data_IF_777340168563
#
_entry.id   IF_777340168563
#
_cell.length_a   1.000
_cell.length_b   1.000
_cell.length_c   1.000
_cell.angle_alpha   90.00
_cell.angle_beta   90.00
_cell.angle_gamma   90.00
#
_symmetry.space_group_name_H-M   'P 1'
#
loop_
_entity.id
_entity.type
_entity.pdbx_description
1 polymer ?
#
# COMPACT_ATOMS: atom_id res chain seq x y z
N UNK A 1 -0.44 17.98 12.05
CA UNK A 1 -0.61 17.60 13.41
C UNK A 1 -1.25 18.87 14.34
N UNK A 2 -2.35 18.92 14.91
CA UNK A 2 -2.96 19.63 15.54
C UNK A 2 -1.80 20.78 16.75
N UNK A 3 -2.01 21.72 16.71
CA UNK A 3 -0.66 21.78 18.08
C UNK A 3 -1.66 21.27 19.52
N UNK A 4 -1.19 21.07 20.11
CA UNK A 4 -0.74 20.97 21.87
C UNK A 4 -2.02 19.53 22.17
N UNK A 5 -2.30 18.69 21.21
CA UNK A 5 -2.73 17.57 21.66
C UNK A 5 -2.02 16.34 22.72
N UNK A 6 -0.60 16.52 22.24
CA UNK A 6 0.38 15.45 23.55
C UNK A 6 0.84 16.23 24.33
N UNK A 7 1.25 16.22 25.66
CA UNK A 7 2.20 17.31 26.16
C UNK A 7 3.51 16.54 25.72
N UNK A 8 4.41 17.09 25.92
CA UNK A 8 5.76 16.56 25.74
C UNK A 8 6.51 15.72 26.76
N UNK A 9 5.94 15.85 27.82
CA UNK A 9 6.27 14.26 28.40
C UNK A 9 5.55 13.27 28.32
N UNK A 10 4.44 13.09 28.00
CA UNK A 10 3.67 11.90 27.08
C UNK A 10 4.46 11.67 25.78
N UNK A 11 4.80 12.17 24.90
CA UNK A 11 5.68 12.55 24.23
C UNK A 11 7.53 11.41 24.53
N UNK A 12 8.17 12.03 25.56
CA UNK A 12 8.96 11.98 25.76
C UNK A 12 9.88 10.40 26.64
N UNK A 13 8.49 10.31 27.62
CA UNK A 13 8.41 9.26 28.17
C UNK A 13 7.29 8.09 28.24
N UNK A 14 6.58 8.31 27.25
CA UNK A 14 5.62 7.31 26.72
C UNK A 14 5.50 6.79 25.40
N UNK A 15 5.38 7.68 24.36
CA UNK A 15 5.09 7.52 22.96
C UNK A 15 6.56 6.85 22.38
N UNK A 16 7.52 7.51 22.67
CA UNK A 16 9.15 7.73 21.74
C UNK A 16 9.63 6.59 22.33
N UNK A 17 9.75 6.02 23.79
CA UNK A 17 10.28 4.75 23.82
C UNK A 17 9.56 3.53 23.35
N UNK A 18 8.20 3.36 23.65
CA UNK A 18 7.90 3.00 23.00
C UNK A 18 7.62 2.30 21.42
N UNK A 19 8.17 3.84 20.57
CA UNK A 19 8.02 3.55 19.27
C UNK A 19 9.66 3.44 19.12
N UNK A 20 10.33 3.55 19.94
CA UNK A 20 12.02 2.82 19.70
C UNK A 20 11.77 1.41 19.97
N UNK A 21 11.15 0.82 20.65
CA UNK A 21 11.07 -0.55 21.14
C UNK A 21 10.40 -1.44 19.82
N UNK A 22 9.55 -0.52 19.51
CA UNK A 22 8.46 -1.18 17.88
C UNK A 22 9.39 -1.63 17.23
N UNK A 23 10.57 -0.59 17.19
CA UNK A 23 11.11 -0.27 15.46
C UNK A 23 12.15 -1.69 16.04
N UNK A 24 12.77 -2.02 16.74
CA UNK A 24 13.46 -3.76 16.69
C UNK A 24 12.62 -4.70 16.54
N UNK A 25 11.42 -4.44 16.36
CA UNK A 25 10.79 -5.63 15.84
C UNK A 25 10.88 -5.92 14.61
N UNK A 26 11.29 -5.31 13.80
CA UNK A 26 11.37 -5.07 12.35
C UNK A 26 11.87 -6.43 11.98
N UNK A 27 10.94 -7.38 11.03
CA UNK A 27 11.77 -8.76 10.56
C UNK A 27 12.85 -7.91 9.58
N UNK A 28 13.32 -9.14 8.99
CA UNK A 28 14.42 -9.82 8.46
C UNK A 28 13.80 -9.08 7.20
N UNK A 29 12.46 -9.09 6.58
CA UNK A 29 12.14 -8.55 5.10
C UNK A 29 11.92 -7.06 5.24
N UNK A 30 12.18 -6.48 6.54
CA UNK A 30 11.93 -4.79 6.69
C UNK A 30 10.69 -4.71 6.69
N UNK A 31 9.46 -5.96 7.64
CA UNK A 31 8.56 -5.44 7.75
C UNK A 31 8.08 -5.87 9.45
N UNK A 32 6.98 -5.66 9.76
CA UNK A 32 6.54 -6.20 11.05
C UNK A 32 5.62 -6.92 11.58
N UNK A 33 5.76 -7.66 12.45
CA UNK A 33 4.80 -8.99 12.99
C UNK A 33 3.53 -7.99 13.45
N UNK A 34 2.37 -8.74 13.06
CA UNK A 34 1.03 -8.33 13.25
C UNK A 34 0.40 -9.17 14.77
N UNK A 35 1.24 -9.35 15.43
CA UNK A 35 1.48 -10.39 16.62
C UNK A 35 2.50 -10.60 17.47
N UNK A 36 2.63 -9.83 18.87
CA UNK A 36 3.87 -10.45 19.37
C UNK A 36 3.86 -12.52 18.89
N UNK A 37 4.79 -12.79 19.35
CA UNK A 37 4.88 -14.46 19.70
C UNK A 37 4.67 -15.05 18.42
N UNK A 38 4.49 -15.80 17.70
CA UNK A 38 4.41 -16.43 16.80
C UNK A 38 4.66 -16.20 15.26
N UNK A 39 4.02 -14.99 14.91
CA UNK A 39 4.18 -14.00 14.15
C UNK A 39 5.54 -13.00 13.89
N UNK A 40 6.38 -12.93 15.18
CA UNK A 40 7.86 -12.36 15.00
C UNK A 40 8.70 -13.52 13.92
N UNK A 41 8.18 -14.56 13.41
CA UNK A 41 9.01 -15.52 12.45
C UNK A 41 8.35 -15.85 10.99
N UNK A 42 7.16 -14.73 11.12
CA UNK A 42 6.71 -14.95 9.59
C UNK A 42 5.97 -13.65 9.18
N UNK A 43 7.21 -13.89 7.79
CA UNK A 43 7.13 -12.34 7.18
C UNK A 43 5.65 -12.80 6.40
N UNK A 44 4.56 -12.34 6.96
CA UNK A 44 2.85 -12.69 6.39
C UNK A 44 2.71 -10.97 5.73
N UNK A 45 2.86 -10.17 6.72
CA UNK A 45 1.76 -8.97 6.83
C UNK A 45 2.28 -7.35 6.52
N UNK A 46 1.92 -6.90 5.34
CA UNK A 46 1.74 -5.23 5.10
C UNK A 46 0.66 -5.15 4.58
N UNK A 47 -0.50 -4.61 5.91
CA UNK A 47 -1.45 -3.97 5.89
C UNK A 47 -1.94 -2.93 6.50
N UNK A 48 -2.97 -1.98 6.33
CA UNK A 48 -2.83 -0.38 6.77
C UNK A 48 -2.74 -0.49 8.35
N UNK A 49 -3.57 -1.59 8.85
CA UNK A 49 -3.81 -1.51 10.42
C UNK A 49 -2.59 -2.07 11.04
N UNK A 50 -1.76 -3.20 10.33
CA UNK A 50 -0.52 -3.77 10.26
C UNK A 50 0.38 -4.19 9.87
N UNK A 51 1.68 -4.56 10.31
CA UNK A 51 2.73 -4.33 9.91
C UNK A 51 3.17 -3.14 9.46
N UNK A 52 4.20 -2.59 8.75
CA UNK A 52 5.07 -1.95 7.99
C UNK A 52 3.84 -0.57 8.12
N UNK A 53 2.71 -0.56 7.40
CA UNK A 53 1.15 0.49 6.54
C UNK A 53 1.29 0.95 7.93
N UNK A 54 0.56 -0.05 9.23
CA UNK A 54 -0.02 0.86 10.21
C UNK A 54 0.75 1.28 11.45
N UNK A 55 2.29 0.94 11.47
CA UNK A 55 3.25 1.34 12.42
C UNK A 55 3.76 3.09 11.57
N UNK A 56 4.00 3.38 10.75
CA UNK A 56 4.46 4.43 9.55
C UNK A 56 4.01 5.49 10.76
N UNK A 57 2.51 5.58 11.00
CA UNK A 57 1.53 6.91 11.27
C UNK A 57 2.28 7.05 13.14
N UNK A 58 3.17 5.88 13.54
CA UNK A 58 3.36 5.66 15.42
C UNK A 58 5.04 6.40 15.21
N UNK A 59 5.70 5.70 14.08
CA UNK A 59 7.25 5.52 14.14
C UNK A 59 7.80 7.36 13.19
N UNK A 60 8.27 8.01 13.89
CA UNK A 60 9.05 9.07 13.17
C UNK A 60 9.95 8.83 11.97
N UNK A 61 10.71 7.58 12.34
CA UNK A 61 11.78 6.74 11.77
C UNK A 61 10.62 6.48 10.01
N UNK A 62 9.84 7.13 9.42
CA UNK A 62 9.19 6.99 8.32
C UNK A 62 10.02 6.56 7.08
N UNK A 63 11.75 6.80 6.82
CA UNK A 63 12.25 6.32 6.19
C UNK A 63 12.86 5.13 5.83
N UNK A 64 12.41 4.16 7.52
CA UNK A 64 13.17 2.99 7.38
C UNK A 64 12.28 2.12 6.96
N UNK A 65 10.69 2.38 7.23
CA UNK A 65 9.47 1.80 6.77
C UNK A 65 9.23 2.03 5.48
N UNK A 66 9.10 3.10 4.94
CA UNK A 66 8.89 3.14 3.38
C UNK A 66 9.94 2.44 2.98
N UNK A 67 11.34 2.51 2.96
CA UNK A 67 12.29 1.57 2.18
C UNK A 67 11.83 0.01 2.39
N UNK A 68 11.35 -0.88 3.51
CA UNK A 68 11.01 -1.68 3.48
C UNK A 68 9.82 -2.74 2.59
N UNK A 69 8.78 -1.01 2.75
CA UNK A 69 7.89 -1.46 2.00
C UNK A 69 8.10 -1.72 0.83
N UNK A 70 8.65 -0.38 0.27
CA UNK A 70 9.14 -0.77 -1.13
C UNK A 70 10.06 -1.82 -1.69
N UNK A 71 10.85 -2.52 -0.87
CA UNK A 71 12.02 -3.41 -1.13
C UNK A 71 11.07 -5.30 -0.92
N UNK A 72 9.91 -4.58 -0.37
CA UNK A 72 9.49 -6.35 -0.01
C UNK A 72 8.43 -5.66 -1.41
N UNK A 73 7.72 -4.76 -1.34
CA UNK A 73 6.78 -5.05 -2.85
C UNK A 73 7.99 -5.17 -4.29
N UNK A 74 9.16 -5.04 -4.27
CA UNK A 74 9.99 -5.05 -5.56
C UNK A 74 10.54 -6.57 -5.25
N UNK A 75 10.55 -7.03 -3.86
CA UNK A 75 10.76 -8.84 -4.07
C UNK A 75 9.85 -9.42 -4.72
N UNK A 76 8.43 -8.72 -3.99
CA UNK A 76 7.11 -9.94 -4.48
C UNK A 76 7.14 -9.73 -5.93
N UNK A 77 7.15 -8.48 -6.89
CA UNK A 77 7.38 -8.24 -8.10
C UNK A 77 8.15 -9.06 -8.62
N UNK A 78 9.58 -9.01 -8.23
CA UNK A 78 10.31 -9.95 -8.99
C UNK A 78 10.49 -11.28 -9.33
N UNK A 79 9.71 -11.56 -7.82
CA UNK A 79 9.07 -13.26 -7.53
C UNK A 79 7.79 -13.44 -8.94
N UNK A 80 6.68 -12.73 -8.57
CA UNK A 80 5.84 -12.78 -9.59
C UNK A 80 6.39 -13.14 -11.26
N UNK A 81 7.52 -11.88 -11.71
CA UNK A 81 7.68 -12.13 -12.88
C UNK A 81 8.72 -12.96 -13.41
N UNK A 82 9.60 -13.88 -12.06
CA UNK A 82 10.26 -15.04 -12.36
C UNK A 82 9.62 -16.45 -12.85
N UNK A 83 8.35 -16.14 -12.18
CA UNK A 83 7.64 -17.45 -12.12
C UNK A 83 6.46 -17.41 -12.78
N UNK A 84 6.27 -16.39 -13.49
CA UNK A 84 5.34 -15.79 -14.19
C UNK A 84 3.82 -16.34 -13.36
N UNK A 85 3.92 -15.73 -12.28
CA UNK A 85 2.46 -16.12 -11.35
C UNK A 85 1.49 -14.59 -12.15
N UNK A 86 2.42 -13.34 -12.26
CA UNK A 86 1.45 -12.48 -12.70
C UNK A 86 0.77 -12.70 -14.08
N UNK A 87 1.40 -13.31 -15.50
CA UNK A 87 0.67 -13.70 -16.10
C UNK A 87 -0.50 -14.79 -15.76
N UNK A 88 -0.62 -15.71 -14.74
CA UNK A 88 -1.64 -16.63 -14.81
C UNK A 88 -2.98 -16.23 -14.16
N UNK A 89 -2.00 -15.25 -12.83
CA UNK A 89 -3.62 -14.44 -12.50
C UNK A 89 -4.08 -13.76 -13.72
N UNK A 90 -3.36 -12.78 -14.25
CA UNK A 90 -4.05 -11.82 -15.25
C UNK A 90 -4.95 -12.76 -16.30
N UNK A 91 -4.45 -13.75 -16.62
CA UNK A 91 -5.11 -14.90 -17.98
C UNK A 91 -6.66 -14.47 -17.85
N UNK A 92 -7.01 -14.90 -16.83
CA UNK A 92 -9.11 -14.57 -17.15
C UNK A 92 -9.32 -13.28 -16.74
N UNK A 93 -8.47 -12.26 -16.71
CA UNK A 93 -8.80 -10.87 -16.55
C UNK A 93 -9.24 -10.31 -17.54
N UNK A 94 -9.71 -9.12 -17.98
CA UNK A 94 -10.38 -8.40 -18.93
C UNK A 94 -8.82 -7.40 -19.35
N UNK A 95 -7.73 -7.42 -18.63
CA UNK A 95 -7.18 -6.68 -18.51
C UNK A 95 -5.43 -7.72 -18.59
N UNK A 96 -5.95 -8.74 -19.27
CA UNK A 96 -4.46 -9.71 -19.18
C UNK A 96 -3.11 -9.16 -19.72
N UNK A 97 -3.15 -7.97 -21.11
CA UNK A 97 -2.14 -7.19 -21.30
C UNK A 97 -1.52 -6.29 -20.23
N UNK A 98 -2.60 -6.72 -19.58
CA UNK A 98 -1.92 -4.76 -18.42
C UNK A 98 0.02 -5.12 -18.10
N UNK A 99 0.30 -4.62 -18.28
CA UNK A 99 1.86 -4.56 -17.69
C UNK A 99 2.28 -4.51 -15.95
N UNK A 100 3.05 -5.60 -15.78
CA UNK A 100 3.34 -5.32 -14.33
C UNK A 100 3.53 -4.55 -13.67
N UNK A 101 3.49 -4.10 -12.35
CA UNK A 101 3.72 -2.90 -11.72
C UNK A 101 5.15 -3.58 -11.09
N UNK A 102 5.93 -2.20 -10.80
CA UNK A 102 7.11 -2.11 -9.98
C UNK A 102 6.76 -2.46 -8.69
N UNK A 103 5.74 -2.37 -7.96
CA UNK A 103 5.11 -3.27 -6.82
C UNK A 103 4.19 -4.29 -6.69
N UNK A 104 4.23 -4.98 -6.13
CA UNK A 104 3.32 -5.87 -5.50
C UNK A 104 2.86 -6.35 -4.43
N UNK A 105 2.01 -6.19 -3.69
CA UNK A 105 1.57 -6.73 -2.56
C UNK A 105 0.44 -7.71 -2.37
N UNK A 106 0.78 -8.80 -1.57
CA UNK A 106 -0.01 -10.23 -1.65
C UNK A 106 -0.03 -10.29 -0.05
N UNK A 107 -1.79 -11.04 0.55
CA UNK A 107 -1.73 -11.66 1.64
C UNK A 107 -2.18 -12.74 1.28
N UNK A 108 -1.80 -14.14 1.90
CA UNK A 108 -2.59 -15.14 1.85
C UNK A 108 -2.43 -15.97 0.47
N UNK A 109 -1.88 -15.81 -0.65
CA UNK A 109 -1.63 -15.55 -1.56
C UNK A 109 -3.00 -14.78 -3.13
N UNK A 110 -3.57 -13.74 -2.14
CA UNK A 110 -4.27 -12.94 -2.59
C UNK A 110 -3.53 -11.34 -2.97
N UNK A 111 -3.77 -10.82 -4.01
CA UNK A 111 -3.12 -9.51 -4.53
C UNK A 111 -4.62 -8.67 -4.42
N UNK A 112 -5.00 -7.96 -2.98
CA UNK A 112 -6.52 -7.18 -2.37
C UNK A 112 -5.90 -6.09 -3.16
N UNK A 113 -6.92 -5.25 -4.02
CA UNK A 113 -6.95 -4.02 -4.01
C UNK A 113 -7.37 -2.56 -2.99
N UNK A 114 -7.72 -2.84 -2.17
CA UNK A 114 -8.56 -2.17 -1.36
C UNK A 114 -7.69 -1.14 -0.35
N UNK A 115 -8.56 -0.79 0.57
CA UNK A 115 -7.65 -0.01 1.11
C UNK A 115 -7.76 0.06 2.45
N UNK A 116 -7.98 -1.16 3.22
CA UNK A 116 -7.63 -2.05 4.26
C UNK A 116 -6.35 -3.23 4.16
N UNK A 117 -6.34 -3.75 3.18
CA UNK A 117 -5.08 -5.06 3.18
C UNK A 117 -4.74 -4.90 1.64
N UNK A 118 -4.90 -3.85 1.05
CA UNK A 118 -4.83 -4.04 -0.46
C UNK A 118 -3.93 -2.87 -0.98
N UNK A 119 -3.33 -2.95 -2.12
CA UNK A 119 -2.56 -1.57 -3.00
C UNK A 119 -3.29 -0.17 -2.55
N UNK A 120 -4.51 -0.19 -2.44
CA UNK A 120 -4.85 1.15 -2.47
C UNK A 120 -4.52 2.01 -0.82
N UNK A 121 -4.68 1.01 0.16
CA UNK A 121 -3.89 1.65 1.56
C UNK A 121 -2.92 1.60 1.33
N UNK A 122 -2.30 0.90 1.45
CA UNK A 122 -0.49 0.81 1.67
C UNK A 122 0.14 2.07 0.37
N UNK A 123 -0.66 2.29 -0.87
CA UNK A 123 0.02 3.47 -1.60
C UNK A 123 -0.20 4.93 -1.08
N UNK A 124 -1.79 4.78 -0.50
CA UNK A 124 -2.09 6.44 0.31
C UNK A 124 -1.09 6.66 1.30
N UNK A 125 -0.64 5.19 2.10
CA UNK A 125 0.14 5.53 3.35
C UNK A 125 1.29 6.00 2.76
N UNK A 126 1.84 5.53 1.36
CA UNK A 126 3.38 5.75 1.26
C UNK A 126 2.92 7.24 1.07
N UNK A 127 1.89 7.59 -0.06
CA UNK A 127 2.04 9.10 -0.85
C UNK A 127 1.76 9.92 0.45
N UNK A 128 0.96 9.73 1.88
CA UNK A 128 1.33 10.53 2.44
C UNK A 128 1.97 10.94 3.42
N UNK A 129 3.19 9.98 3.94
CA UNK A 129 4.27 9.42 3.78
C UNK A 129 5.49 10.66 3.19
N UNK A 130 5.48 10.24 2.01
CA UNK A 130 6.97 11.37 0.79
C UNK A 130 5.83 12.96 1.66
N UNK A 131 4.06 12.94 1.49
CA UNK A 131 3.79 14.73 1.70
C UNK A 131 4.17 15.22 3.40
N UNK A 132 4.20 14.17 4.47
CA UNK A 132 4.06 14.63 5.58
C UNK A 132 5.84 14.80 6.46
N UNK A 133 6.86 14.15 5.88
CA UNK A 133 8.00 13.20 6.25
C UNK A 133 8.81 14.18 4.95
N UNK A 134 9.07 15.05 4.41
CA UNK A 134 10.51 15.11 3.49
C UNK A 134 11.53 14.48 3.52
N UNK A 135 11.75 14.01 2.65
CA UNK A 135 13.20 12.83 2.85
C UNK A 135 12.76 11.48 3.44
N UNK A 136 11.30 10.99 3.38
CA UNK A 136 11.37 9.71 3.56
C UNK A 136 11.00 8.50 2.47
N UNK A 137 10.78 9.44 1.24
CA UNK A 137 10.75 8.79 0.01
C UNK A 137 11.72 9.26 -0.73
N UNK A 138 12.56 8.93 -1.84
CA UNK A 138 13.10 9.84 -2.42
C UNK A 138 12.27 9.43 -3.69
N UNK A 139 12.67 10.92 -4.48
CA UNK A 139 11.86 10.89 -5.67
C UNK A 139 12.26 9.66 -6.80
N UNK A 140 13.16 9.19 -6.31
CA UNK A 140 13.74 7.93 -7.62
C UNK A 140 12.31 7.36 -7.11
N UNK A 141 11.86 7.06 -5.41
CA UNK A 141 11.32 5.53 -5.93
C UNK A 141 9.77 6.10 -5.58
N UNK A 142 10.04 7.54 -5.57
CA UNK A 142 8.46 7.79 -5.71
C UNK A 142 7.91 7.84 -7.10
N UNK A 143 8.85 8.00 -7.57
CA UNK A 143 8.61 8.28 -9.27
C UNK A 143 9.10 7.00 -10.35
N UNK A 144 9.69 6.28 -9.87
CA UNK A 144 10.06 4.68 -10.78
C UNK A 144 8.90 3.31 -9.55
N UNK A 145 8.62 3.61 -8.55
CA UNK A 145 8.38 2.71 -7.82
C UNK A 145 6.51 3.08 -7.78
N UNK A 146 6.57 3.62 -7.02
CA UNK A 146 4.91 4.69 -5.99
C UNK A 146 4.25 4.64 -7.38
N UNK A 147 4.66 5.73 -7.90
CA UNK A 147 3.54 6.34 -9.32
C UNK A 147 3.27 5.35 -10.44
N UNK A 148 4.37 4.69 -10.63
CA UNK A 148 4.13 3.44 -11.70
C UNK A 148 2.96 2.76 -11.05
N UNK A 149 3.29 2.34 -10.23
CA UNK A 149 2.32 1.28 -9.03
C UNK A 149 0.69 2.20 -8.97
N UNK A 150 0.82 3.11 -8.81
CA UNK A 150 -0.98 3.94 -8.89
C UNK A 150 -1.25 3.85 -10.12
N UNK A 151 -0.36 4.64 -10.79
CA UNK A 151 -0.81 4.40 -12.55
C UNK A 151 -1.65 3.15 -12.99
N UNK A 152 -0.62 2.23 -12.87
CA UNK A 152 -1.29 0.61 -12.78
C UNK A 152 -2.66 0.69 -12.09
N UNK A 153 -2.66 0.58 -10.78
CA UNK A 153 -3.90 0.53 -9.88
C UNK A 153 -5.08 1.67 -10.24
N UNK A 154 -5.22 2.50 -11.52
CA UNK A 154 -5.77 3.62 -12.03
C UNK A 154 -6.33 2.52 -13.09
N UNK A 155 -5.56 1.45 -14.12
CA UNK A 155 -5.79 1.06 -15.26
C UNK A 155 -7.32 0.12 -14.94
N UNK A 156 -7.12 -0.50 -13.23
CA UNK A 156 -7.50 -1.69 -13.06
C UNK A 156 -9.07 -1.49 -13.01
N UNK A 157 -9.67 0.18 -12.87
CA UNK A 157 -11.04 0.29 -13.20
C UNK A 157 -11.72 -0.14 -13.94
N UNK A 158 -12.68 -0.98 -13.71
CA UNK A 158 -13.86 -1.71 -14.27
C UNK A 158 -14.95 -0.44 -15.20
N UNK A 159 -15.59 -1.49 -16.15
CA UNK A 159 -16.43 -0.38 -16.92
C UNK A 159 -17.50 0.42 -16.27
N UNK A 160 -17.96 0.02 -14.97
CA UNK A 160 -19.01 0.15 -14.27
C UNK A 160 -18.37 1.35 -13.24
N UNK A 161 -17.01 1.74 -13.31
CA UNK A 161 -16.02 2.73 -12.56
C UNK A 161 -16.09 2.16 -11.33
N UNK A 162 -16.04 0.74 -10.97
CA UNK A 162 -15.57 0.33 -9.31
C UNK A 162 -14.08 -0.14 -9.66
N UNK A 163 -13.73 -0.94 -8.37
CA UNK A 163 -12.52 -2.12 -8.84
C UNK A 163 -13.62 -2.96 -7.82
N UNK A 164 -12.56 -4.37 -8.16
CA UNK A 164 -12.40 -5.64 -8.11
C UNK A 164 -11.66 -5.28 -6.21
N UNK A 165 -12.45 -6.97 -5.63
CA UNK A 165 -11.65 -6.65 -3.72
C UNK A 165 -10.31 -6.89 -4.39
N UNK A 166 -9.56 -8.68 -5.34
CA UNK A 166 -8.58 -8.67 -5.29
C UNK A 166 -7.86 -8.33 -7.00
N UNK A 167 -6.80 -9.03 -7.45
CA UNK A 167 -6.66 -9.27 -8.88
C UNK A 167 -7.10 -10.82 -9.17
N UNK A 168 -7.08 -10.86 -10.57
CA UNK A 168 -7.34 -12.04 -11.08
C UNK A 168 -9.23 -12.69 -10.87
N UNK A 169 -9.84 -13.97 -10.84
CA UNK A 169 -11.26 -14.52 -11.20
C UNK A 169 -12.28 -13.48 -10.30
N UNK A 170 -11.98 -13.03 -9.39
CA UNK A 170 -12.45 -11.74 -8.46
C UNK A 170 -12.88 -10.80 -9.08
N UNK A 171 -12.76 -10.27 -10.72
CA UNK A 171 -13.60 -9.17 -11.75
C UNK A 171 -14.54 -10.10 -12.02
N UNK A 172 -14.97 -10.65 -11.90
CA UNK A 172 -16.19 -11.25 -12.10
C UNK A 172 -17.22 -11.37 -11.35
N UNK A 173 -16.71 -10.71 -9.92
CA UNK A 173 -17.40 -10.45 -8.56
C UNK A 173 -17.55 -9.24 -7.87
N UNK A 174 -18.20 -8.56 -9.24
CA UNK A 174 -18.37 -7.40 -8.98
C UNK A 174 -20.02 -6.76 -8.05
N UNK A 175 -19.65 -6.69 -6.52
CA UNK A 175 -20.87 -6.76 -5.62
C UNK A 175 -20.18 -6.08 -4.71
N UNK A 176 -18.89 -5.42 -3.97
CA UNK A 176 -18.36 -5.20 -3.21
C UNK A 176 -18.17 -3.30 -3.47
N UNK A 177 -18.76 -2.56 -3.62
CA UNK A 177 -18.23 -1.18 -2.82
C UNK A 177 -18.55 -0.79 -1.16
N UNK A 178 -17.70 -1.20 -0.56
CA UNK A 178 -17.16 -1.51 0.72
C UNK A 178 -16.19 -0.24 0.91
N UNK A 179 -16.08 0.47 1.93
CA UNK A 179 -14.88 1.13 2.69
C UNK A 179 -13.40 0.81 2.19
N UNK A 180 -13.50 -0.29 2.54
CA UNK A 180 -12.46 -1.51 2.50
C UNK A 180 -12.14 -1.76 1.01
N UNK A 181 -12.88 -2.06 -0.02
CA UNK A 181 -12.93 -2.43 -0.98
C UNK A 181 -13.58 -1.50 -2.58
N UNK A 182 -13.43 -2.00 -3.94
CA UNK A 182 -13.86 -1.17 -4.81
C UNK A 182 -13.40 0.78 -4.98
N UNK A 183 -14.44 1.79 -5.51
CA UNK A 183 -14.29 2.91 -5.73
C UNK A 183 -13.76 3.51 -4.10
N UNK A 184 -14.74 3.40 -3.30
CA UNK A 184 -14.41 3.73 -2.22
C UNK A 184 -13.21 3.50 -1.12
N UNK A 185 -12.77 2.45 -1.91
CA UNK A 185 -10.79 2.15 -1.03
C UNK A 185 -10.19 2.83 -1.85
N UNK A 186 -10.43 2.80 -3.15
CA UNK A 186 -9.24 3.44 -4.38
C UNK A 186 -9.65 5.04 -4.42
N UNK A 187 -10.60 5.77 -4.37
CA UNK A 187 -10.89 7.25 -3.95
C UNK A 187 -9.65 7.71 -3.36
N UNK A 188 -9.65 7.73 -2.19
CA UNK A 188 -8.69 8.61 -0.97
C UNK A 188 -6.92 7.72 -1.52
N UNK A 189 -6.86 6.97 -2.79
CA UNK A 189 -5.54 6.41 -2.87
C UNK A 189 -5.11 8.02 -3.91
N UNK A 190 -6.09 7.91 -5.20
CA UNK A 190 -6.03 8.63 -6.62
C UNK A 190 -6.00 10.02 -5.91
N UNK A 191 -7.13 10.87 -4.70
CA UNK A 191 -6.57 11.71 -4.25
C UNK A 191 -5.50 11.98 -3.83
N UNK A 192 -4.58 11.09 -3.19
CA UNK A 192 -3.62 11.02 -2.44
C UNK A 192 -2.14 11.32 -3.68
N UNK A 193 -2.57 11.22 -4.51
CA UNK A 193 -1.33 11.41 -5.79
C UNK A 193 -1.57 12.39 -6.50
N UNK A 194 -2.40 12.85 -6.85
CA UNK A 194 -3.63 14.07 -7.11
C UNK A 194 -2.79 14.96 -6.47
N UNK A 195 -2.84 15.23 -5.58
CA UNK A 195 -1.91 15.99 -4.00
C UNK A 195 -0.37 16.09 -3.94
N UNK A 196 0.32 15.62 -4.45
CA UNK A 196 1.50 15.15 -4.75
C UNK A 196 2.12 15.30 -6.06
N UNK A 197 0.76 16.20 -6.71
CA UNK A 197 1.43 16.74 -8.26
C UNK A 197 1.15 15.36 -9.42
N UNK A 198 0.99 14.52 -9.16
CA UNK A 198 0.54 13.43 -10.05
C UNK A 198 -1.19 13.47 -11.00
N UNK A 199 -0.87 13.92 -11.92
CA UNK A 199 -2.11 13.55 -13.11
C UNK A 199 -2.10 12.19 -13.36
N UNK A 200 -2.63 11.32 -12.34
CA UNK A 200 -3.07 10.87 -13.31
C UNK A 200 -3.96 10.82 -14.17
N UNK A 201 -4.84 10.36 -15.15
CA UNK A 201 -5.79 10.72 -15.91
C UNK A 201 -6.78 10.61 -15.30
N UNK A 202 -7.16 11.91 -14.16
CA UNK A 202 -8.30 11.80 -13.45
C UNK A 202 -9.64 11.99 -14.21
N UNK A 203 -9.51 12.59 -15.77
CA UNK A 203 -10.40 12.41 -16.41
C UNK A 203 -11.23 11.18 -17.53
N UNK A 204 -9.71 10.05 -17.27
CA UNK A 204 -10.11 8.54 -17.38
C UNK A 204 -10.95 7.56 -16.74
N UNK A 205 -10.88 8.28 -15.17
CA UNK A 205 -11.71 7.67 -13.91
C UNK A 205 -12.97 8.30 -14.43
N UNK A 206 -14.02 6.83 -14.33
CA UNK A 206 -15.33 6.89 -14.42
C UNK A 206 -15.52 6.98 -13.35
N UNK A 207 -16.05 8.40 -12.33
CA UNK A 207 -16.51 8.23 -11.40
C UNK A 207 -17.94 8.54 -12.22
N UNK A 208 -18.29 7.06 -11.20
CA UNK A 208 -19.91 7.02 -10.82
C UNK A 208 -20.54 7.93 -10.32
N UNK A 209 -21.95 8.66 -10.85
CA UNK A 209 -22.36 9.82 -10.48
C UNK A 209 -23.52 9.04 -9.30
#
# INVERSE_FOLDING_TARGET
MFPGSISSHSLNQLILPTVDWMSQLQIISGNWPSSLGDSLNRDVLVHWCHGATGVIPLMLSAHKITDAILKSGQKTAGAYKSNGFYNRLMYQSSKRDLCMPPLIFEWYNECYLGAAHGFAGILTTLLKVYRLFPGSISSHSLNQLVLPTVDWMSQLQLSNGNWSPSLGDSESHDILVHWCHGATGVIPLMLSAYKVGYNILVNDLIIVK
#
